data_IF_659032848915
#
_entry.id   IF_659032848915
#
_cell.length_a   1.000
_cell.length_b   1.000
_cell.length_c   1.000
_cell.angle_alpha   90.00
_cell.angle_beta   90.00
_cell.angle_gamma   90.00
#
_symmetry.space_group_name_H-M   'P 1'
#
loop_
_entity.id
_entity.type
_entity.pdbx_description
1 polymer ?
#
# COMPACT_ATOMS: atom_id res chain seq x y z
N UNK A 1 -15.41 9.67 -20.24
CA UNK A 1 -15.93 9.30 -21.42
C UNK A 1 -14.64 9.86 -22.15
N UNK A 2 -14.10 11.10 -21.74
CA UNK A 2 -13.36 11.71 -22.93
C UNK A 2 -11.72 10.88 -23.07
N UNK A 3 -11.58 10.68 -21.71
CA UNK A 3 -10.21 9.73 -21.90
C UNK A 3 -10.47 8.27 -22.51
N UNK A 4 -10.76 7.50 -22.46
CA UNK A 4 -11.04 6.63 -23.61
C UNK A 4 -11.65 6.87 -25.29
N UNK A 5 -11.97 8.12 -25.61
CA UNK A 5 -12.03 8.39 -27.01
C UNK A 5 -10.63 8.95 -27.43
N UNK A 6 -10.23 9.73 -26.10
CA UNK A 6 -8.43 10.18 -26.70
C UNK A 6 -7.74 8.90 -27.32
N UNK A 7 -8.14 7.88 -26.23
CA UNK A 7 -7.01 6.48 -26.60
C UNK A 7 -7.39 5.68 -27.53
N UNK A 8 -8.68 6.48 -28.41
CA UNK A 8 -9.08 5.90 -29.96
C UNK A 8 -10.48 4.81 -29.49
N UNK A 9 -11.00 5.00 -28.21
CA UNK A 9 -12.43 4.02 -28.42
C UNK A 9 -13.34 4.42 -29.51
N UNK A 10 -13.99 2.96 -30.04
CA UNK A 10 -14.49 3.54 -31.53
C UNK A 10 -16.10 4.08 -31.13
N UNK A 11 -16.72 2.87 -29.67
CA UNK A 11 -17.91 2.86 -29.59
C UNK A 11 -17.68 3.30 -27.89
N UNK A 12 -18.66 3.50 -26.98
CA UNK A 12 -18.85 3.76 -25.20
C UNK A 12 -20.32 3.62 -25.31
N UNK A 13 -20.58 2.60 -24.07
CA UNK A 13 -21.85 2.31 -23.51
C UNK A 13 -21.89 3.26 -22.62
N UNK A 14 -22.80 4.33 -22.18
CA UNK A 14 -22.32 4.95 -21.16
C UNK A 14 -23.71 4.81 -20.57
N UNK A 15 -23.46 3.84 -19.90
CA UNK A 15 -24.90 3.28 -18.88
C UNK A 15 -25.00 4.00 -17.70
N UNK A 16 -26.62 4.21 -17.15
CA UNK A 16 -27.04 4.41 -15.84
C UNK A 16 -28.82 3.79 -15.93
N UNK A 17 -29.07 4.09 -14.88
CA UNK A 17 -30.41 3.64 -14.86
C UNK A 17 -31.20 4.29 -15.16
N UNK A 18 -30.97 5.80 -15.26
CA UNK A 18 -32.03 6.94 -15.75
C UNK A 18 -31.49 7.12 -17.06
N UNK A 19 -30.35 6.58 -18.00
CA UNK A 19 -30.15 6.72 -18.96
C UNK A 19 -30.94 7.14 -20.03
N UNK A 20 -30.79 8.07 -20.92
CA UNK A 20 -31.62 8.58 -22.08
C UNK A 20 -30.72 9.69 -22.76
N UNK A 21 -31.33 9.95 -24.16
CA UNK A 21 -30.22 10.75 -25.01
C UNK A 21 -30.81 12.13 -24.50
N UNK A 22 -31.77 12.84 -24.04
CA UNK A 22 -32.10 13.37 -23.31
C UNK A 22 -31.12 13.85 -22.15
N UNK A 23 -30.82 12.92 -21.32
CA UNK A 23 -29.92 13.07 -19.88
C UNK A 23 -28.98 12.86 -20.46
N UNK A 24 -28.04 12.68 -21.57
CA UNK A 24 -26.53 12.63 -21.73
C UNK A 24 -26.17 13.86 -22.74
N UNK A 25 -27.43 14.71 -23.22
CA UNK A 25 -27.35 15.72 -24.12
C UNK A 25 -26.06 16.37 -24.59
N UNK A 26 -26.28 17.38 -23.00
CA UNK A 26 -24.95 17.85 -22.88
C UNK A 26 -23.46 17.25 -22.88
N UNK A 27 -23.01 16.12 -22.41
CA UNK A 27 -22.37 14.90 -22.33
C UNK A 27 -21.73 14.29 -23.98
N UNK A 28 -22.78 14.36 -24.63
CA UNK A 28 -23.02 14.08 -26.26
C UNK A 28 -22.24 15.03 -27.03
N UNK A 29 -23.17 15.99 -27.03
CA UNK A 29 -22.04 17.42 -27.27
C UNK A 29 -21.01 17.95 -27.30
N UNK A 30 -20.49 18.09 -25.69
CA UNK A 30 -19.11 18.27 -25.42
C UNK A 30 -18.23 17.09 -26.05
N UNK A 31 -18.30 15.79 -25.91
CA UNK A 31 -17.17 14.76 -26.61
C UNK A 31 -17.58 14.82 -28.22
N UNK A 32 -19.12 14.89 -28.73
CA UNK A 32 -18.90 14.75 -30.15
C UNK A 32 -18.34 16.21 -30.95
N UNK A 33 -18.07 17.13 -30.34
CA UNK A 33 -17.24 18.03 -30.66
C UNK A 33 -15.98 18.16 -30.75
N UNK A 34 -15.57 17.21 -29.90
CA UNK A 34 -13.65 17.30 -29.34
C UNK A 34 -13.14 15.76 -30.80
N UNK A 35 -14.48 14.70 -30.21
CA UNK A 35 -13.71 13.48 -30.71
C UNK A 35 -15.17 12.95 -31.71
N UNK A 36 -15.24 13.44 -32.99
CA UNK A 36 -16.63 13.11 -34.00
C UNK A 36 -16.28 11.67 -34.10
N UNK A 37 -15.43 10.99 -34.08
CA UNK A 37 -14.87 9.26 -34.77
C UNK A 37 -15.79 8.66 -33.21
N UNK A 38 -15.37 8.72 -32.60
CA UNK A 38 -16.48 7.89 -31.15
C UNK A 38 -18.07 8.03 -31.08
N UNK A 39 -18.55 6.89 -30.98
CA UNK A 39 -20.40 6.84 -30.77
C UNK A 39 -20.14 6.85 -29.40
N UNK A 40 -20.65 7.92 -28.81
CA UNK A 40 -21.40 7.69 -27.52
C UNK A 40 -22.41 7.15 -27.37
N UNK A 41 -23.23 6.24 -27.01
CA UNK A 41 -24.34 5.41 -26.52
C UNK A 41 -25.03 5.81 -25.44
N UNK A 42 -25.60 6.25 -25.14
CA UNK A 42 -26.66 6.22 -23.58
C UNK A 42 -27.23 5.37 -23.29
N UNK A 43 -27.46 4.21 -22.42
CA UNK A 43 -27.98 3.12 -22.43
C UNK A 43 -28.16 2.54 -20.23
N UNK A 44 -29.86 2.68 -20.53
CA UNK A 44 -30.75 2.49 -19.36
C UNK A 44 -30.06 0.75 -18.51
N UNK A 45 -29.63 0.83 -17.65
CA UNK A 45 -28.48 -0.30 -17.38
C UNK A 45 -28.60 -0.26 -15.52
N UNK A 46 -29.12 -1.21 -14.75
CA UNK A 46 -28.80 -2.09 -13.68
C UNK A 46 -27.76 -2.34 -13.48
N UNK A 47 -26.67 -2.18 -12.58
CA UNK A 47 -25.26 -2.84 -12.81
C UNK A 47 -25.17 -3.84 -11.35
N UNK A 48 -26.59 -4.28 -10.87
CA UNK A 48 -26.84 -5.02 -10.08
C UNK A 48 -27.45 -6.49 -10.61
N UNK A 49 -27.94 -6.59 -11.90
CA UNK A 49 -28.72 -7.37 -12.77
C UNK A 49 -27.88 -7.87 -13.79
N UNK A 50 -27.50 -9.43 -13.48
CA UNK A 50 -27.23 -10.15 -14.41
C UNK A 50 -27.71 -10.54 -15.69
N UNK A 51 -28.76 -9.92 -15.78
CA UNK A 51 -29.14 -10.61 -16.88
C UNK A 51 -29.54 -9.23 -18.18
N UNK A 52 -29.18 -7.96 -17.25
CA UNK A 52 -29.08 -6.69 -18.07
C UNK A 52 -27.64 -7.14 -18.20
N UNK A 53 -26.92 -7.48 -17.89
CA UNK A 53 -25.41 -7.49 -18.43
C UNK A 53 -24.77 -8.48 -19.38
N UNK A 54 -25.62 -9.08 -19.52
CA UNK A 54 -25.38 -10.49 -20.35
C UNK A 54 -26.44 -9.72 -22.01
N UNK A 55 -27.55 -8.83 -21.79
CA UNK A 55 -28.50 -8.15 -22.82
C UNK A 55 -27.09 -7.15 -23.32
N UNK A 56 -26.39 -6.28 -22.55
CA UNK A 56 -25.47 -5.33 -22.85
C UNK A 56 -24.15 -5.75 -23.98
N UNK A 57 -23.67 -7.16 -23.25
CA UNK A 57 -22.72 -7.85 -24.00
C UNK A 57 -23.03 -8.25 -25.06
N UNK A 58 -24.29 -8.41 -25.27
CA UNK A 58 -24.73 -9.17 -26.68
C UNK A 58 -24.91 -8.49 -27.07
N UNK A 59 -25.87 -7.14 -26.99
CA UNK A 59 -25.51 -5.83 -27.95
C UNK A 59 -24.60 -5.31 -28.34
N UNK A 60 -23.21 -5.25 -27.70
CA UNK A 60 -22.25 -4.43 -27.94
C UNK A 60 -21.56 -5.85 -28.51
N UNK A 61 -21.37 -6.88 -28.66
CA UNK A 61 -21.18 -7.88 -29.54
C UNK A 61 -21.87 -7.93 -30.96
N UNK A 62 -23.21 -7.34 -30.60
CA UNK A 62 -23.86 -7.72 -32.21
C UNK A 62 -23.57 -6.60 -32.99
N UNK A 63 -23.44 -5.32 -32.83
CA UNK A 63 -23.34 -4.18 -32.67
C UNK A 63 -21.89 -3.64 -33.74
N UNK A 64 -20.79 -4.09 -32.60
CA UNK A 64 -19.63 -4.05 -33.15
C UNK A 64 -18.39 -5.05 -33.28
N UNK A 65 -19.21 -6.28 -32.88
CA UNK A 65 -18.42 -7.64 -33.06
C UNK A 65 -17.23 -8.17 -31.64
N UNK A 66 -17.17 -7.45 -31.01
CA UNK A 66 -15.97 -6.97 -30.11
C UNK A 66 -16.52 -6.52 -28.58
N UNK A 67 -15.84 -7.06 -27.39
CA UNK A 67 -15.97 -6.17 -26.42
C UNK A 67 -14.29 -5.79 -25.86
N UNK A 68 -13.75 -4.67 -25.77
CA UNK A 68 -12.32 -4.09 -25.32
C UNK A 68 -12.30 -3.67 -23.97
N UNK A 69 -12.94 -3.07 -23.66
CA UNK A 69 -12.93 -2.33 -22.16
C UNK A 69 -14.33 -2.28 -21.12
N UNK A 70 -14.26 -2.96 -19.97
CA UNK A 70 -14.78 -2.69 -18.91
C UNK A 70 -15.07 -1.79 -18.02
N UNK A 71 -15.76 -0.85 -17.74
CA UNK A 71 -15.54 -0.63 -16.48
C UNK A 71 -16.56 -0.13 -15.47
N UNK A 72 -16.25 -0.54 -13.79
CA UNK A 72 -16.91 -0.33 -13.19
C UNK A 72 -17.44 0.34 -12.67
N UNK A 73 -17.94 1.66 -12.04
CA UNK A 73 -18.25 2.66 -11.48
C UNK A 73 -19.41 2.79 -11.24
N UNK A 74 -19.44 2.51 -9.41
CA UNK A 74 -20.40 2.97 -8.37
C UNK A 74 -19.98 3.51 -7.45
N UNK A 75 -21.35 4.52 -7.21
CA UNK A 75 -21.29 5.49 -6.11
C UNK A 75 -21.85 5.06 -4.71
N UNK A 76 -22.76 4.15 -4.42
CA UNK A 76 -23.50 4.26 -3.37
C UNK A 76 -22.80 4.06 -1.85
N UNK A 77 -22.71 4.76 -0.94
CA UNK A 77 -22.24 5.10 0.11
C UNK A 77 -22.81 4.50 1.23
N UNK A 78 -24.18 4.48 1.32
CA UNK A 78 -24.62 3.97 2.69
C UNK A 78 -24.90 5.01 3.77
N UNK A 79 -25.20 3.92 4.78
CA UNK A 79 -25.64 4.87 6.30
C UNK A 79 -23.82 5.14 7.13
N UNK A 80 -23.63 6.21 7.60
CA UNK A 80 -22.49 6.86 8.18
C UNK A 80 -21.98 6.03 9.64
N UNK A 81 -22.88 5.31 10.25
CA UNK A 81 -22.55 4.93 11.34
C UNK A 81 -22.88 2.95 11.55
N UNK A 82 -21.99 2.67 12.45
CA UNK A 82 -22.95 1.32 12.32
C UNK A 82 -24.34 0.87 13.31
N UNK A 83 -24.63 2.39 13.90
CA UNK A 83 -26.29 2.01 14.52
C UNK A 83 -27.08 2.82 13.36
N UNK A 84 -27.14 3.13 12.08
CA UNK A 84 -28.04 3.54 11.21
C UNK A 84 -28.22 2.60 10.19
N UNK A 85 -26.84 1.79 10.37
CA UNK A 85 -26.44 0.84 9.33
C UNK A 85 -27.49 -0.28 9.47
N UNK A 86 -28.24 -1.10 8.36
CA UNK A 86 -28.60 -1.62 8.25
C UNK A 86 -28.39 -2.77 7.32
N UNK A 87 -28.44 -4.45 7.56
CA UNK A 87 -28.26 -5.54 6.81
C UNK A 87 -28.76 -4.86 4.88
N UNK A 88 -29.73 -4.94 4.46
CA UNK A 88 -30.69 -4.47 3.53
C UNK A 88 -29.64 -3.05 2.90
N UNK A 89 -28.92 -2.02 3.57
CA UNK A 89 -27.58 -0.73 2.79
C UNK A 89 -26.47 -1.48 2.87
N UNK A 90 -25.90 -2.73 3.65
CA UNK A 90 -25.22 -3.38 3.22
C UNK A 90 -25.23 -3.74 2.14
N UNK A 91 -26.35 -5.04 1.65
CA UNK A 91 -26.52 -5.81 1.23
C UNK A 91 -26.62 -4.45 -0.62
N UNK A 92 -27.50 -3.67 -0.37
CA UNK A 92 -27.14 -2.34 -1.62
C UNK A 92 -25.49 -2.08 -1.82
N UNK A 93 -24.95 -1.70 -1.01
CA UNK A 93 -23.87 -1.55 -1.09
C UNK A 93 -22.67 -3.21 -1.79
N UNK A 94 -22.75 -3.64 -1.36
CA UNK A 94 -22.61 -4.81 -1.80
C UNK A 94 -22.47 -5.57 -3.34
N UNK A 95 -23.98 -5.18 -3.55
CA UNK A 95 -24.69 -4.87 -5.01
C UNK A 95 -23.96 -4.18 -5.79
N UNK A 96 -24.02 -2.59 -5.43
CA UNK A 96 -23.28 -1.56 -6.23
C UNK A 96 -21.61 -2.06 -6.26
N UNK A 97 -20.81 -1.97 -5.53
CA UNK A 97 -19.59 -2.14 -5.45
C UNK A 97 -19.34 -3.14 -5.91
N UNK A 98 -19.47 -4.52 -5.31
CA UNK A 98 -18.69 -5.96 -5.55
C UNK A 98 -19.29 -6.72 -6.88
N UNK A 99 -20.73 -6.93 -6.95
CA UNK A 99 -21.66 -7.79 -7.41
C UNK A 99 -21.03 -7.09 -8.87
N UNK A 100 -21.73 -5.66 -8.72
CA UNK A 100 -21.07 -5.38 -10.66
C UNK A 100 -19.57 -5.57 -11.24
N UNK A 101 -18.36 -5.42 -10.24
CA UNK A 101 -17.09 -6.31 -10.72
C UNK A 101 -16.95 -7.50 -10.91
N UNK A 102 -17.98 -8.24 -10.08
CA UNK A 102 -18.20 -9.63 -10.17
C UNK A 102 -18.67 -10.12 -11.51
N UNK A 103 -19.85 -9.59 -11.82
CA UNK A 103 -20.72 -10.35 -13.15
C UNK A 103 -19.59 -9.58 -14.75
N UNK A 104 -18.70 -8.60 -14.43
CA UNK A 104 -17.65 -8.02 -15.02
C UNK A 104 -16.90 -8.85 -15.44
N UNK A 105 -15.63 -9.81 -14.38
CA UNK A 105 -14.97 -10.60 -14.17
C UNK A 105 -15.85 -11.75 -15.06
N UNK A 106 -16.62 -11.89 -14.69
CA UNK A 106 -18.00 -13.48 -14.81
C UNK A 106 -18.03 -13.44 -16.28
N UNK A 107 -18.35 -12.07 -16.85
CA UNK A 107 -19.41 -12.44 -18.01
C UNK A 107 -18.33 -11.76 -19.57
N UNK A 108 -17.71 -10.75 -19.21
CA UNK A 108 -16.95 -10.20 -20.19
C UNK A 108 -15.64 -10.88 -20.36
N UNK A 109 -15.43 -11.44 -20.64
CA UNK A 109 -13.86 -12.34 -20.51
C UNK A 109 -14.45 -13.16 -21.84
N UNK A 110 -15.39 -13.93 -22.01
CA UNK A 110 -15.76 -14.73 -22.95
C UNK A 110 -15.94 -13.45 -24.72
N UNK A 111 -16.66 -12.46 -23.91
CA UNK A 111 -16.79 -11.14 -25.25
C UNK A 111 -15.47 -10.44 -25.58
N UNK A 112 -14.40 -10.31 -24.76
CA UNK A 112 -13.12 -9.73 -24.89
C UNK A 112 -12.42 -10.88 -25.62
N UNK A 113 -12.41 -12.11 -25.10
CA UNK A 113 -11.76 -13.00 -26.20
C UNK A 113 -11.76 -13.13 -27.48
N UNK A 114 -13.17 -12.93 -27.90
CA UNK A 114 -13.73 -12.82 -30.21
C UNK A 114 -12.27 -12.09 -30.26
N UNK A 115 -12.47 -12.56 -31.91
CA UNK A 115 -11.74 -11.96 -32.40
C UNK A 115 -12.61 -11.59 -33.17
N UNK A 116 -11.86 -10.37 -33.96
CA UNK A 116 -13.01 -9.67 -34.53
C UNK A 116 -12.50 -8.77 -35.94
N UNK A 117 -12.95 -9.48 -37.14
CA UNK A 117 -12.15 -8.13 -38.39
C UNK A 117 -12.77 -7.03 -38.57
N UNK A 118 -12.04 -6.30 -39.22
CA UNK A 118 -12.10 -5.23 -39.46
C UNK A 118 -14.15 -4.64 -39.75
N UNK A 119 -14.84 -4.22 -38.91
CA UNK A 119 -16.19 -3.57 -39.53
C UNK A 119 -16.42 -2.33 -40.06
N UNK A 120 -17.55 -1.73 -40.51
CA UNK A 120 -17.44 -0.85 -40.86
C UNK A 120 -18.15 0.66 -40.56
N UNK A 121 -17.61 0.78 -39.12
CA UNK A 121 -18.00 1.90 -37.95
C UNK A 121 -16.76 2.96 -38.05
N UNK A 122 -17.02 4.22 -37.84
CA UNK A 122 -15.75 4.63 -37.61
C UNK A 122 -14.42 4.52 -36.52
N UNK A 123 -13.15 4.64 -36.99
CA UNK A 123 -12.55 3.85 -35.87
C UNK A 123 -11.92 2.56 -35.59
N UNK A 124 -12.65 1.69 -36.55
CA UNK A 124 -13.06 -0.10 -36.52
C UNK A 124 -11.68 -0.47 -37.05
N UNK A 125 -11.14 -1.13 -36.00
CA UNK A 125 -9.82 -1.67 -36.09
C UNK A 125 -9.99 -3.45 -35.89
N UNK A 126 -9.15 -4.03 -36.69
CA UNK A 126 -9.50 -5.56 -36.03
C UNK A 126 -8.67 -6.24 -35.27
N UNK A 127 -9.44 -6.79 -34.37
CA UNK A 127 -9.10 -8.01 -33.52
C UNK A 127 -8.05 -9.06 -33.51
N UNK A 128 -7.33 -8.93 -33.94
CA UNK A 128 -6.06 -9.97 -34.14
C UNK A 128 -5.59 -11.11 -33.07
N UNK A 129 -5.62 -10.15 -31.72
CA UNK A 129 -5.29 -11.73 -30.59
C UNK A 129 -6.46 -10.92 -29.83
N UNK A 130 -6.40 -12.29 -28.69
CA UNK A 130 -7.22 -11.66 -27.79
C UNK A 130 -6.74 -11.09 -26.85
N UNK A 131 -7.58 -10.07 -26.34
CA UNK A 131 -7.21 -8.75 -25.04
C UNK A 131 -8.63 -8.36 -24.66
N UNK A 132 -8.50 -7.74 -23.40
CA UNK A 132 -9.47 -6.69 -22.38
C UNK A 132 -9.13 -6.03 -21.50
N UNK A 133 -9.66 -5.11 -21.06
CA UNK A 133 -9.51 -4.51 -19.59
C UNK A 133 -10.53 -4.56 -18.97
N UNK A 134 -10.98 -5.03 -17.81
CA UNK A 134 -11.80 -4.92 -16.32
C UNK A 134 -11.18 -3.91 -15.44
N UNK A 135 -12.16 -2.32 -15.45
CA UNK A 135 -11.07 -1.49 -14.55
C UNK A 135 -12.48 -1.59 -13.53
N UNK A 136 -12.44 -1.56 -12.38
CA UNK A 136 -12.79 -1.42 -11.04
C UNK A 136 -12.71 0.15 -10.34
N UNK A 137 -13.43 0.99 -10.54
CA UNK A 137 -13.20 2.17 -9.17
C UNK A 137 -14.22 1.93 -8.44
N UNK A 138 -13.02 1.81 -7.28
CA UNK A 138 -13.43 1.30 -5.60
C UNK A 138 -13.08 3.15 -5.11
N UNK A 139 -12.27 3.00 -3.77
CA UNK A 139 -11.98 4.01 -3.34
C UNK A 139 -10.81 4.17 -2.74
N UNK A 140 -10.05 4.73 -1.96
CA UNK A 140 -8.90 4.71 -0.89
C UNK A 140 -9.91 3.74 0.17
N UNK A 141 -11.00 4.01 0.13
CA UNK A 141 -11.62 3.18 1.59
C UNK A 141 -11.39 1.57 1.43
N UNK A 142 -10.54 0.78 0.33
CA UNK A 142 -10.59 -0.69 0.42
C UNK A 142 -9.10 -0.34 0.65
N UNK A 143 -8.19 0.74 0.72
CA UNK A 143 -6.77 -0.03 1.86
C UNK A 143 -6.68 0.59 2.90
N UNK A 144 -7.60 1.13 3.41
CA UNK A 144 -7.49 1.97 5.03
C UNK A 144 -9.02 1.98 5.60
N UNK A 145 -9.27 2.07 7.11
CA UNK A 145 -10.44 2.78 7.40
C UNK A 145 -10.38 4.53 8.13
N UNK A 146 -11.62 4.71 8.60
CA UNK A 146 -11.07 6.26 8.80
C UNK A 146 -12.43 6.34 9.04
N UNK A 147 -12.83 7.68 7.96
CA UNK A 147 -14.04 8.73 7.82
C UNK A 147 -15.23 7.79 7.33
N UNK A 148 -15.19 7.00 7.14
CA UNK A 148 -16.74 5.93 5.74
C UNK A 148 -17.28 5.20 6.66
N UNK A 149 -18.45 5.17 6.44
CA UNK A 149 -19.61 4.34 6.78
C UNK A 149 -19.12 2.84 6.80
N UNK A 150 -19.68 1.94 7.76
CA UNK A 150 -19.22 0.40 7.61
C UNK A 150 -19.74 -0.44 6.36
N UNK A 151 -20.35 0.24 5.65
CA UNK A 151 -21.14 -0.43 4.47
C UNK A 151 -19.96 -0.14 3.10
N UNK A 152 -20.04 1.02 3.35
CA UNK A 152 -18.93 0.97 1.75
C UNK A 152 -17.58 1.10 2.30
N UNK A 153 -16.28 1.17 3.33
CA UNK A 153 -15.41 0.68 3.78
C UNK A 153 -15.72 -0.81 3.27
N UNK A 154 -16.25 -1.91 3.85
CA UNK A 154 -15.96 -3.19 3.85
C UNK A 154 -17.00 -3.69 2.19
N UNK A 155 -17.56 -2.62 1.15
CA UNK A 155 -17.93 -2.84 -0.01
C UNK A 155 -16.67 -2.75 -0.50
N UNK A 156 -15.86 -1.32 -0.59
CA UNK A 156 -14.66 -1.06 -1.38
C UNK A 156 -13.65 -1.96 -1.31
N UNK A 157 -13.65 -2.84 0.05
CA UNK A 157 -12.41 -3.66 0.37
C UNK A 157 -12.86 -4.87 -0.32
N UNK A 158 -14.72 -5.13 -0.84
CA UNK A 158 -14.49 -6.36 -1.39
C UNK A 158 -14.70 -6.62 -3.14
N UNK A 159 -14.88 -4.77 -3.52
CA UNK A 159 -14.70 -4.87 -4.60
C UNK A 159 -13.07 -5.00 -5.74
N UNK A 160 -12.40 -4.19 -4.42
CA UNK A 160 -10.87 -4.67 -4.91
C UNK A 160 -10.38 -6.03 -4.60
N UNK A 161 -11.32 -7.17 -3.41
CA UNK A 161 -11.67 -8.61 -3.99
C UNK A 161 -11.47 -9.33 -4.94
N UNK A 162 -12.31 -8.45 -5.41
CA UNK A 162 -13.09 -8.85 -6.93
C UNK A 162 -11.77 -9.04 -8.16
N UNK A 163 -11.58 -8.02 -7.41
CA UNK A 163 -9.24 -7.65 -8.55
C UNK A 163 -8.09 -8.89 -8.54
N UNK A 164 -8.49 -8.97 -7.33
CA UNK A 164 -7.25 -10.12 -6.60
C UNK A 164 -7.79 -11.08 -6.97
N UNK A 165 -9.37 -11.63 -6.87
CA UNK A 165 -9.41 -12.66 -7.14
C UNK A 165 -9.79 -13.42 -8.44
N UNK A 166 -9.95 -11.74 -9.32
CA UNK A 166 -9.87 -11.93 -10.95
C UNK A 166 -8.07 -12.42 -11.56
N UNK A 167 -7.34 -12.17 -10.61
CA UNK A 167 -6.08 -12.28 -11.63
C UNK A 167 -6.01 -13.93 -11.71
N UNK A 168 -6.19 -14.58 -11.24
CA UNK A 168 -5.64 -16.25 -11.41
C UNK A 168 -6.86 -16.65 -12.28
N UNK A 169 -8.29 -16.11 -11.82
CA UNK A 169 -9.25 -16.41 -13.21
C UNK A 169 -8.95 -16.38 -14.59
N UNK A 170 -8.26 -15.12 -14.92
CA UNK A 170 -8.08 -14.64 -15.99
C UNK A 170 -6.97 -15.09 -16.37
N UNK A 171 -6.23 -15.98 -16.03
CA UNK A 171 -4.77 -16.89 -16.44
C UNK A 171 -5.02 -16.99 -17.91
N UNK A 172 -4.14 -16.50 -18.53
CA UNK A 172 -3.90 -16.82 -20.08
C UNK A 172 -5.07 -16.71 -21.42
N UNK A 173 -5.89 -15.79 -20.51
CA UNK A 173 -7.20 -15.36 -22.06
C UNK A 173 -6.67 -13.70 -22.12
N UNK A 174 -5.89 -13.51 -22.31
CA UNK A 174 -5.10 -12.07 -22.56
C UNK A 174 -6.11 -11.05 -21.79
N UNK A 175 -6.97 -10.74 -20.83
CA UNK A 175 -7.88 -9.98 -20.16
C UNK A 175 -6.78 -9.77 -19.25
N UNK A 176 -6.94 -8.36 -18.39
CA UNK A 176 -6.30 -7.99 -17.39
C UNK A 176 -7.80 -6.84 -16.50
N UNK A 177 -7.36 -6.96 -15.02
CA UNK A 177 -8.24 -6.78 -14.31
C UNK A 177 -7.71 -6.00 -13.27
N UNK A 178 -8.11 -4.54 -13.29
CA UNK A 178 -7.06 -3.26 -12.37
C UNK A 178 -8.01 -2.92 -11.30
N UNK A 179 -7.97 -1.88 -10.20
CA UNK A 179 -8.11 -1.46 -9.22
C UNK A 179 -7.86 -0.13 -9.78
N UNK A 180 -9.12 1.31 -9.74
CA UNK A 180 -8.63 2.46 -8.80
C UNK A 180 -8.89 2.87 -8.17
N UNK A 181 -8.39 3.52 -6.72
CA UNK A 181 -8.65 3.72 -5.88
C UNK A 181 -8.53 5.77 -5.53
N UNK A 182 -9.79 6.09 -5.59
CA UNK A 182 -9.37 7.89 -5.56
C UNK A 182 -9.29 7.93 -4.20
N UNK A 183 -9.02 8.99 -3.45
CA UNK A 183 -8.99 9.86 -2.22
C UNK A 183 -10.47 10.94 -2.41
N UNK A 184 -9.82 11.76 -2.14
CA UNK A 184 -11.05 13.09 -2.28
C UNK A 184 -10.68 13.49 -3.78
N UNK A 185 -11.64 13.52 -4.14
CA UNK A 185 -12.32 14.16 -5.67
C UNK A 185 -13.16 15.04 -5.63
N UNK A 186 -12.87 16.51 -6.52
CA UNK A 186 -13.91 17.72 -6.41
C UNK A 186 -14.68 17.38 -7.65
N UNK A 187 -15.90 16.77 -7.48
CA UNK A 187 -17.26 16.11 -8.56
C UNK A 187 -17.85 17.11 -8.94
N UNK A 188 -17.38 18.59 -8.48
CA UNK A 188 -18.09 19.58 -9.54
C UNK A 188 -19.23 19.26 -9.25
N UNK A 189 -20.42 19.28 -8.64
CA UNK A 189 -21.95 18.78 -8.65
C UNK A 189 -22.58 19.35 -7.48
N UNK A 190 -23.36 20.17 -7.83
CA UNK A 190 -24.84 20.74 -6.51
C UNK A 190 -25.39 19.25 -6.57
N UNK A 191 -24.96 18.47 -5.12
CA UNK A 191 -25.48 17.42 -4.82
C UNK A 191 -26.94 16.51 -5.15
N UNK A 192 -28.10 17.67 -5.19
CA UNK A 192 -29.34 18.03 -5.04
C UNK A 192 -30.13 16.72 -5.84
N UNK A 193 -29.79 15.90 -6.12
CA UNK A 193 -30.30 14.36 -6.68
C UNK A 193 -29.51 13.38 -7.14
N UNK A 194 -28.24 12.65 -6.12
CA UNK A 194 -27.55 11.97 -5.58
C UNK A 194 -28.41 11.55 -4.58
N UNK A 195 -28.51 10.47 -4.26
CA UNK A 195 -28.75 9.27 -2.94
C UNK A 195 -27.87 9.37 -1.64
N UNK A 196 -27.82 11.12 -1.11
CA UNK A 196 -26.94 11.81 -0.48
C UNK A 196 -26.97 10.84 0.57
N UNK A 197 -27.61 9.84 1.41
CA UNK A 197 -27.89 9.23 2.52
C UNK A 197 -26.68 8.52 3.22
N UNK A 198 -25.77 9.51 3.99
CA UNK A 198 -24.31 9.00 4.63
C UNK A 198 -23.40 9.75 4.03
N UNK A 199 -23.27 11.07 3.19
CA UNK A 199 -22.54 11.53 1.82
C UNK A 199 -22.50 13.26 3.31
N UNK A 200 -23.09 13.47 3.87
CA UNK A 200 -22.49 14.89 4.80
C UNK A 200 -21.70 14.32 6.33
N UNK A 201 -21.99 12.91 6.28
CA UNK A 201 -21.53 12.57 7.35
C UNK A 201 -20.22 11.22 7.09
N UNK A 202 -19.41 10.97 6.18
CA UNK A 202 -18.99 10.00 5.72
C UNK A 202 -18.13 11.05 4.70
N UNK A 203 -18.15 12.21 4.06
CA UNK A 203 -17.09 12.78 3.88
C UNK A 203 -16.62 13.90 4.98
N UNK A 204 -15.63 14.48 5.14
CA UNK A 204 -15.44 15.65 6.03
C UNK A 204 -16.09 16.50 5.68
N UNK A 205 -16.68 16.70 6.84
CA UNK A 205 -17.50 18.09 7.06
C UNK A 205 -16.94 19.14 6.29
N UNK A 206 -17.86 20.00 5.44
CA UNK A 206 -17.40 20.89 4.80
C UNK A 206 -16.56 21.83 5.69
N UNK A 207 -16.71 22.39 7.24
CA UNK A 207 -15.68 22.95 8.18
C UNK A 207 -14.35 21.88 8.53
N UNK A 208 -14.15 20.75 7.59
CA UNK A 208 -12.79 19.86 7.79
C UNK A 208 -12.66 19.77 6.37
N UNK A 209 -13.10 20.47 5.34
CA UNK A 209 -12.23 20.80 3.73
C UNK A 209 -11.95 22.12 4.18
N UNK A 210 -11.35 22.67 5.00
CA UNK A 210 -10.65 23.79 4.43
C UNK A 210 -9.79 23.71 3.66
N UNK A 211 -9.22 24.61 3.06
CA UNK A 211 -8.05 25.32 2.41
C UNK A 211 -7.00 24.64 2.93
N UNK A 212 -6.81 25.18 4.42
CA UNK A 212 -5.90 24.74 5.44
C UNK A 212 -5.88 23.12 5.64
N UNK A 213 -7.01 22.51 5.69
CA UNK A 213 -6.82 21.52 6.33
C UNK A 213 -6.57 20.49 4.95
N UNK A 214 -6.78 20.73 3.88
CA UNK A 214 -6.68 19.83 2.55
C UNK A 214 -4.64 20.44 2.11
N UNK A 215 -4.27 21.46 2.43
CA UNK A 215 -2.72 21.85 2.48
C UNK A 215 -2.56 20.75 3.29
N UNK A 216 -3.00 20.33 4.23
CA UNK A 216 -1.93 19.64 5.70
C UNK A 216 -2.14 18.12 5.28
N UNK A 217 -3.27 17.70 5.00
CA UNK A 217 -3.59 16.21 4.61
C UNK A 217 -3.63 15.75 3.11
N UNK A 218 -3.41 16.51 2.17
CA UNK A 218 -3.09 15.92 1.10
C UNK A 218 -1.62 16.46 0.26
N UNK A 219 -1.06 15.81 -0.01
CA UNK A 219 0.67 16.21 -0.21
C UNK A 219 0.71 16.79 -1.76
N UNK A 220 -0.45 16.78 -2.21
CA UNK A 220 -0.76 18.16 -3.45
C UNK A 220 -1.38 19.02 -3.35
N UNK A 221 -2.14 19.21 -2.11
CA UNK A 221 -2.38 20.69 -1.35
C UNK A 221 -3.78 20.76 -1.93
N UNK A 222 -4.79 19.58 -2.39
CA UNK A 222 -6.25 20.09 -3.36
C UNK A 222 -6.46 19.08 -3.52
N UNK A 223 -8.05 18.84 -3.34
CA UNK A 223 -8.62 17.67 -4.43
C UNK A 223 -7.80 17.50 -5.63
N UNK A 224 -8.33 16.08 -6.28
CA UNK A 224 -7.98 15.71 -6.87
C UNK A 224 -9.78 16.45 -8.21
N UNK A 225 -9.39 16.22 -9.67
CA UNK A 225 -10.03 16.11 -10.24
C UNK A 225 -10.91 14.80 -11.14
N UNK A 226 -12.20 14.59 -11.37
CA UNK A 226 -12.36 13.93 -12.22
C UNK A 226 -11.76 13.27 -13.32
N UNK A 227 -11.29 14.14 -14.28
CA UNK A 227 -10.03 13.68 -14.96
C UNK A 227 -9.06 12.90 -14.74
N UNK A 228 -8.46 13.49 -13.23
CA UNK A 228 -7.20 12.86 -13.12
C UNK A 228 -7.53 11.60 -12.85
N UNK A 229 -8.68 11.02 -12.33
CA UNK A 229 -9.26 9.57 -12.38
C UNK A 229 -9.41 8.98 -13.53
N UNK A 230 -9.99 9.81 -14.72
CA UNK A 230 -10.35 8.92 -15.33
C UNK A 230 -8.77 8.58 -16.74
N UNK A 231 -7.95 9.76 -16.39
CA UNK A 231 -6.63 9.52 -17.07
C UNK A 231 -6.05 8.24 -16.71
N UNK A 232 -6.43 8.04 -15.56
CA UNK A 232 -5.60 6.72 -15.07
C UNK A 232 -6.19 5.42 -15.95
N UNK A 233 -7.83 5.86 -15.87
CA UNK A 233 -8.88 4.98 -16.15
C UNK A 233 -8.47 4.32 -17.66
N UNK A 234 -8.03 5.59 -18.61
CA UNK A 234 -7.11 5.40 -20.00
C UNK A 234 -6.34 5.29 -19.86
N UNK A 235 -5.27 5.01 -19.20
CA UNK A 235 -3.99 4.49 -19.13
C UNK A 235 -4.29 2.69 -18.99
N UNK A 236 -5.34 2.77 -17.91
CA UNK A 236 -5.29 1.33 -17.54
C UNK A 236 -6.30 0.37 -18.58
N UNK A 237 -6.88 1.02 -19.83
CA UNK A 237 -7.61 0.97 -20.77
C UNK A 237 -6.64 0.61 -21.69
N UNK A 238 -5.57 1.65 -22.06
CA UNK A 238 -4.71 1.29 -23.32
C UNK A 238 -3.84 0.12 -23.26
N UNK A 239 -2.60 0.26 -24.60
CA UNK A 239 -1.73 -0.72 -24.66
C UNK A 239 -0.36 -0.54 -23.42
N UNK A 240 -0.69 0.92 -23.43
CA UNK A 240 0.41 1.09 -22.08
C UNK A 240 0.76 0.47 -20.52
N UNK A 241 -0.46 -0.72 -20.21
CA UNK A 241 -0.26 -1.33 -19.43
C UNK A 241 -0.92 -2.75 -19.29
N UNK A 242 -0.03 -3.01 -20.95
CA UNK A 242 -0.72 -4.11 -21.43
C UNK A 242 0.12 -4.96 -20.00
N UNK A 243 1.26 -5.12 -19.30
CA UNK A 243 2.05 -5.74 -18.40
C UNK A 243 1.20 -5.41 -16.50
N UNK A 244 0.27 -4.44 -16.41
CA UNK A 244 -0.04 -4.23 -15.79
C UNK A 244 -1.71 -5.01 -15.26
N UNK A 245 -1.88 -6.23 -13.89
CA UNK A 245 -3.16 -6.66 -13.79
C UNK A 245 -2.84 -7.00 -12.26
N UNK A 246 -3.84 -6.52 -11.76
CA UNK A 246 -4.41 -7.47 -10.14
C UNK A 246 -3.82 -5.67 -9.51
N UNK A 247 -3.47 -4.75 -10.19
CA UNK A 247 -3.40 -3.93 -9.09
C UNK A 247 -4.03 -2.34 -8.51
N UNK A 248 -3.99 -2.07 -7.21
CA UNK A 248 -4.50 -1.00 -7.08
C UNK A 248 -4.00 0.41 -7.22
N UNK A 249 -4.59 1.01 -8.24
CA UNK A 249 -3.86 2.56 -8.55
C UNK A 249 -4.58 3.60 -7.80
N UNK A 250 -3.69 3.95 -6.24
CA UNK A 250 -4.42 4.80 -5.55
C UNK A 250 -3.91 6.36 -6.79
N UNK A 251 -5.65 7.35 -6.56
CA UNK A 251 -5.17 8.43 -7.06
C UNK A 251 -6.12 9.20 -6.02
N UNK A 252 -4.98 9.77 -5.22
CA UNK A 252 -5.59 10.78 -3.77
C UNK A 252 -4.44 11.73 -3.52
N UNK A 253 -3.92 12.33 -4.59
CA UNK A 253 -2.84 13.46 -4.42
C UNK A 253 -1.69 12.76 -3.34
N UNK A 254 -1.52 11.80 -2.49
CA UNK A 254 -0.76 11.60 -1.82
C UNK A 254 -1.70 11.84 -0.39
N UNK A 255 -2.64 11.96 -0.32
CA UNK A 255 -3.62 11.99 1.16
C UNK A 255 -3.22 10.65 2.13
N UNK A 256 -3.38 9.46 1.15
CA UNK A 256 -2.92 8.03 1.64
C UNK A 256 -1.74 8.13 2.86
N UNK A 257 -0.88 8.92 2.08
CA UNK A 257 0.51 8.68 3.21
C UNK A 257 0.64 9.55 4.00
N UNK A 258 -0.26 10.85 4.15
CA UNK A 258 0.05 11.56 5.30
C UNK A 258 -1.58 11.05 6.21
N UNK A 259 -2.28 10.57 6.07
CA UNK A 259 -2.98 9.79 6.76
C UNK A 259 -3.09 9.34 8.07
N UNK A 260 -1.86 8.37 7.86
CA UNK A 260 -0.92 7.36 8.29
C UNK A 260 0.08 8.12 9.71
N UNK A 261 0.00 9.39 9.23
CA UNK A 261 1.18 10.07 9.91
C UNK A 261 0.43 11.19 11.08
N UNK A 262 -1.18 11.68 10.50
CA UNK A 262 -1.35 11.99 11.52
C UNK A 262 -1.53 11.87 13.19
N UNK A 263 -1.90 10.83 13.71
CA UNK A 263 -2.09 10.48 14.77
C UNK A 263 -0.55 10.70 16.08
N UNK A 264 0.75 10.70 14.89
CA UNK A 264 2.09 11.27 14.97
C UNK A 264 2.18 12.66 14.58
N UNK A 265 2.01 13.21 13.72
CA UNK A 265 2.11 15.20 13.43
C UNK A 265 1.07 15.64 14.31
N UNK A 266 -0.15 15.44 14.89
CA UNK A 266 -0.42 16.52 16.02
C UNK A 266 0.11 16.24 17.22
N UNK A 267 0.79 15.07 17.56
CA UNK A 267 2.06 15.70 18.52
C UNK A 267 3.13 16.16 18.44
N UNK A 268 3.45 16.23 17.17
CA UNK A 268 4.78 17.18 16.74
C UNK A 268 4.61 18.82 16.93
N UNK A 269 3.22 18.95 16.38
CA UNK A 269 2.76 20.79 16.16
C UNK A 269 2.99 21.23 17.62
N UNK A 270 2.62 20.30 18.71
CA UNK A 270 2.67 21.12 19.77
C UNK A 270 4.06 20.83 20.05
N UNK A 271 4.76 20.69 19.49
CA UNK A 271 6.32 20.06 19.92
C UNK A 271 7.60 20.97 18.87
N UNK A 272 6.91 21.99 18.73
CA UNK A 272 7.83 22.79 17.92
C UNK A 272 8.59 23.81 18.94
N UNK A 273 9.97 23.02 19.59
CA UNK A 273 11.06 23.70 19.93
C UNK A 273 12.04 22.64 20.39
N UNK A 274 12.12 21.64 19.91
CA UNK A 274 13.00 20.88 20.44
C UNK A 274 13.72 20.05 19.12
N UNK A 275 14.94 20.56 18.69
CA UNK A 275 16.16 20.44 18.00
C UNK A 275 15.71 18.72 17.08
N UNK A 276 15.41 19.11 15.84
CA UNK A 276 15.96 18.11 14.71
C UNK A 276 17.92 18.11 14.95
N UNK A 277 18.17 16.60 15.93
CA UNK A 277 19.52 16.29 15.97
C UNK A 277 19.63 16.39 14.47
N UNK A 278 20.58 16.73 13.57
CA UNK A 278 21.48 16.02 12.72
C UNK A 278 21.95 14.23 12.79
N UNK A 279 21.76 13.77 11.80
CA UNK A 279 22.20 11.92 11.95
C UNK A 279 23.84 12.29 12.03
N UNK A 280 24.12 11.44 13.12
CA UNK A 280 25.45 11.13 13.35
C UNK A 280 26.54 11.44 12.15
N UNK A 281 27.75 11.86 11.98
CA UNK A 281 28.43 11.66 10.91
C UNK A 281 29.38 10.64 11.57
N UNK A 282 29.15 9.52 10.44
CA UNK A 282 29.41 7.83 10.99
C UNK A 282 31.32 7.77 10.72
N UNK A 283 31.72 7.82 11.57
CA UNK A 283 33.13 7.51 11.41
C UNK A 283 33.36 5.95 11.27
N UNK A 284 34.38 5.66 10.17
CA UNK A 284 35.11 4.10 10.48
C UNK A 284 36.57 4.44 11.17
N UNK A 285 36.55 3.22 11.37
CA UNK A 285 37.80 3.16 12.58
C UNK A 285 38.05 1.94 12.04
N UNK A 286 39.40 1.74 12.48
CA UNK A 286 40.48 0.56 12.03
C UNK A 286 40.48 0.34 13.51
N UNK A 287 40.66 -1.34 13.24
CA UNK A 287 40.80 -2.24 14.59
C UNK A 287 41.62 -2.40 15.12
N UNK A 288 42.39 -2.57 13.86
CA UNK A 288 44.16 -3.05 14.50
C UNK A 288 44.99 -1.49 14.54
N UNK A 289 44.46 -0.58 15.20
CA UNK A 289 45.12 0.84 15.46
C UNK A 289 44.11 0.68 16.85
N UNK A 290 45.33 0.72 18.23
CA UNK A 290 45.26 0.88 19.53
C UNK A 290 44.52 2.02 19.91
N UNK A 291 44.86 2.92 19.08
CA UNK A 291 44.32 4.16 19.69
C UNK A 291 42.32 4.62 19.28
N UNK A 292 42.40 3.90 18.15
CA UNK A 292 41.10 3.86 17.65
C UNK A 292 40.20 3.07 18.91
N UNK A 293 40.43 1.97 18.87
CA UNK A 293 40.24 0.55 20.14
C UNK A 293 39.88 1.47 21.34
N UNK A 294 41.12 1.67 22.07
CA UNK A 294 40.57 2.18 23.20
C UNK A 294 39.79 3.28 23.48
N UNK A 295 40.14 4.30 22.10
CA UNK A 295 38.89 5.82 22.59
C UNK A 295 37.60 5.26 22.32
N UNK A 296 37.18 4.05 21.64
CA UNK A 296 36.18 3.47 21.60
C UNK A 296 35.86 2.63 23.19
N UNK A 297 36.54 1.64 23.57
CA UNK A 297 36.50 1.51 24.74
C UNK A 297 35.54 2.16 25.60
N UNK A 298 36.62 3.48 25.63
CA UNK A 298 36.59 4.61 26.72
C UNK A 298 35.24 5.44 26.41
N UNK A 299 34.54 5.74 25.71
CA UNK A 299 33.27 6.06 25.31
C UNK A 299 32.18 5.39 25.68
N UNK A 300 32.47 4.14 25.23
CA UNK A 300 31.10 3.10 25.13
C UNK A 300 30.92 2.22 26.15
N UNK A 301 32.03 2.05 27.29
CA UNK A 301 32.07 1.72 29.23
C UNK A 301 32.39 0.06 28.46
N UNK A 302 33.04 -0.28 27.20
CA UNK A 302 33.78 -1.60 26.91
C UNK A 302 34.96 -1.65 27.23
N UNK A 303 35.51 -3.22 27.77
CA UNK A 303 36.99 -3.36 27.63
C UNK A 303 37.63 -3.31 26.58
N UNK A 304 38.92 -3.55 26.81
CA UNK A 304 39.53 -4.01 25.09
C UNK A 304 39.55 -5.60 24.70
N UNK A 305 39.71 -6.33 25.70
CA UNK A 305 38.90 -7.54 25.75
C UNK A 305 37.84 -7.83 25.33
N UNK A 306 36.72 -7.25 25.59
CA UNK A 306 35.02 -7.38 25.20
C UNK A 306 35.10 -6.90 24.09
N UNK A 307 35.85 -5.49 23.01
CA UNK A 307 35.73 -5.29 21.81
C UNK A 307 36.62 -6.78 21.39
N UNK A 308 37.64 -6.85 21.58
CA UNK A 308 38.08 -8.14 20.65
C UNK A 308 37.16 -9.17 20.68
N UNK A 309 36.06 -9.89 22.14
CA UNK A 309 35.72 -11.12 22.01
C UNK A 309 34.72 -10.79 20.46
N UNK A 310 33.91 -9.30 20.79
CA UNK A 310 32.77 -9.27 20.17
C UNK A 310 32.83 -9.15 18.63
N UNK A 311 34.23 -8.15 18.00
CA UNK A 311 34.55 -8.56 17.21
C UNK A 311 34.90 -10.33 16.49
N UNK A 312 35.46 -10.92 17.53
CA UNK A 312 36.15 -12.50 16.86
C UNK A 312 34.71 -13.16 16.96
N UNK A 313 33.91 -12.98 17.80
CA UNK A 313 32.17 -13.48 17.86
C UNK A 313 31.50 -13.71 16.97
N UNK A 314 31.37 -12.10 16.37
CA UNK A 314 30.86 -11.70 15.68
C UNK A 314 31.35 -12.18 13.81
N UNK A 315 32.28 -12.32 14.06
CA UNK A 315 33.22 -13.03 12.57
C UNK A 315 32.87 -14.39 12.68
N UNK A 316 33.40 -14.95 13.36
CA UNK A 316 32.79 -16.46 13.99
C UNK A 316 31.22 -17.26 13.48
N UNK A 317 30.33 -16.34 13.89
CA UNK A 317 29.16 -16.07 14.12
C UNK A 317 28.62 -16.01 12.53
N UNK A 318 29.03 -15.43 11.41
CA UNK A 318 28.76 -15.10 10.32
C UNK A 318 29.37 -16.30 9.42
N UNK A 319 30.00 -17.07 9.66
CA UNK A 319 30.45 -18.41 9.13
C UNK A 319 29.59 -20.08 9.49
N UNK A 320 28.48 -18.94 10.01
CA UNK A 320 27.45 -20.08 10.36
C UNK A 320 25.95 -19.79 9.74
N UNK A 321 26.21 -18.87 9.40
CA UNK A 321 25.39 -18.21 8.10
C UNK A 321 24.53 -19.04 7.71
N UNK A 322 22.93 -19.31 7.23
CA UNK A 322 22.23 -19.87 6.31
C UNK A 322 21.31 -19.28 4.82
N UNK A 323 22.46 -18.84 3.98
CA UNK A 323 21.73 -18.12 3.11
C UNK A 323 22.14 -18.60 1.54
N UNK A 324 21.22 -19.17 1.13
CA UNK A 324 21.44 -19.73 -0.30
C UNK A 324 21.74 -19.10 -1.36
N UNK A 325 20.66 -17.67 -1.12
CA UNK A 325 19.72 -17.02 -2.01
C UNK A 325 20.93 -15.86 -2.38
N UNK A 326 21.14 -15.47 -1.33
CA UNK A 326 21.69 -13.88 -1.12
C UNK A 326 23.07 -14.32 -1.15
N UNK A 327 23.65 -15.25 -0.70
CA UNK A 327 25.17 -15.39 -0.39
C UNK A 327 25.73 -14.26 0.18
N UNK A 328 24.56 -13.29 1.38
CA UNK A 328 25.36 -12.21 2.07
C UNK A 328 25.55 -12.59 3.53
N UNK A 329 26.29 -13.33 3.98
CA UNK A 329 26.37 -13.94 5.36
C UNK A 329 26.54 -12.27 6.35
N UNK A 330 25.97 -12.38 7.43
CA UNK A 330 26.01 -11.68 8.72
C UNK A 330 25.79 -12.53 10.38
N UNK A 331 26.27 -12.27 10.69
CA UNK A 331 27.07 -12.59 12.33
C UNK A 331 26.53 -11.56 12.99
N UNK A 332 26.16 -12.16 14.27
CA UNK A 332 25.74 -11.27 15.56
C UNK A 332 25.78 -11.65 16.43
N UNK A 333 26.67 -11.12 17.51
CA UNK A 333 27.09 -11.48 18.92
C UNK A 333 26.81 -10.26 19.84
N UNK A 334 26.10 -10.67 20.96
CA UNK A 334 25.24 -9.95 22.15
C UNK A 334 26.49 -9.91 22.89
N UNK A 335 26.49 -8.92 24.15
CA UNK A 335 27.39 -9.00 25.39
C UNK A 335 26.42 -8.79 26.32
N UNK A 336 26.18 -10.24 27.24
CA UNK A 336 25.17 -9.75 28.23
C UNK A 336 26.16 -8.97 29.54
N UNK A 337 25.47 -8.43 30.21
CA UNK A 337 26.28 -7.60 31.53
C UNK A 337 26.54 -8.37 32.27
N UNK A 338 26.24 -9.66 32.24
CA UNK A 338 27.09 -10.73 33.32
C UNK A 338 28.29 -11.33 32.45
N UNK A 339 28.80 -10.89 31.44
CA UNK A 339 29.77 -10.99 30.65
C UNK A 339 30.16 -12.33 29.76
N UNK A 340 28.02 -13.05 29.56
CA UNK A 340 27.81 -13.77 28.71
C UNK A 340 27.74 -13.56 26.74
N UNK A 341 28.16 -14.23 26.35
CA UNK A 341 28.22 -14.21 24.59
C UNK A 341 27.12 -14.93 23.87
N UNK A 342 26.49 -14.36 22.92
CA UNK A 342 25.28 -14.71 22.75
C UNK A 342 25.31 -14.51 21.21
N UNK A 343 25.50 -15.93 19.76
CA UNK A 343 25.74 -15.61 18.87
C UNK A 343 24.55 -15.78 18.12
N UNK A 344 24.52 -15.09 16.54
CA UNK A 344 23.47 -15.07 15.98
C UNK A 344 23.93 -15.10 14.17
N UNK A 345 23.55 -15.69 13.36
CA UNK A 345 23.43 -15.83 12.08
C UNK A 345 22.79 -15.63 11.19
N UNK A 346 22.76 -14.87 9.93
CA UNK A 346 21.29 -14.78 9.10
C UNK A 346 20.89 -16.08 8.90
N UNK A 347 19.34 -16.37 8.43
CA UNK A 347 18.97 -17.75 8.11
C UNK A 347 17.98 -17.49 7.20
N UNK A 348 18.21 -17.54 6.11
CA UNK A 348 17.18 -17.22 4.68
C UNK A 348 16.08 -18.04 4.53
N UNK A 349 15.15 -17.97 4.27
CA UNK A 349 13.90 -18.86 3.54
C UNK A 349 13.24 -18.73 2.33
N UNK A 350 13.14 -19.72 1.48
CA UNK A 350 12.22 -19.90 -0.12
C UNK A 350 10.91 -18.55 0.06
N UNK A 351 10.37 -18.74 1.25
CA UNK A 351 9.60 -17.16 1.54
C UNK A 351 10.30 -16.47 2.15
N UNK A 352 10.39 -15.49 1.44
CA UNK A 352 11.27 -14.44 2.27
C UNK A 352 10.83 -13.40 3.57
N UNK A 353 9.67 -13.42 3.95
CA UNK A 353 9.42 -12.68 4.66
C UNK A 353 9.22 -13.73 5.87
N UNK A 354 9.61 -14.65 5.92
CA UNK A 354 10.31 -15.71 6.82
C UNK A 354 11.42 -15.85 7.72
N UNK A 355 12.46 -15.22 6.75
CA UNK A 355 14.00 -15.42 7.19
C UNK A 355 14.52 -14.66 8.16
N UNK A 356 15.06 -14.39 8.70
CA UNK A 356 15.63 -14.17 9.85
C UNK A 356 16.65 -13.42 10.24
N UNK A 357 17.38 -12.07 10.49
CA UNK A 357 18.31 -11.87 10.33
C UNK A 357 19.06 -11.98 11.57
N UNK A 358 20.44 -11.93 11.91
CA UNK A 358 21.54 -12.18 12.77
C UNK A 358 21.00 -11.87 14.28
N UNK A 359 20.84 -10.81 14.19
CA UNK A 359 20.18 -9.95 15.65
C UNK A 359 19.08 -10.45 16.33
N UNK A 360 18.15 -10.62 15.24
CA UNK A 360 17.00 -11.16 15.73
C UNK A 360 17.08 -12.75 16.16
N UNK A 361 18.58 -13.28 15.61
CA UNK A 361 18.86 -15.02 15.89
C UNK A 361 19.39 -14.70 17.52
N UNK A 362 20.00 -13.94 17.45
CA UNK A 362 21.12 -13.65 18.78
C UNK A 362 20.23 -13.65 20.09
N UNK A 363 19.03 -12.27 19.80
CA UNK A 363 18.42 -12.01 20.99
C UNK A 363 16.67 -12.78 21.07
N UNK A 364 16.76 -13.21 20.65
CA UNK A 364 15.83 -14.63 20.34
C UNK A 364 16.10 -15.79 21.32
N UNK A 365 17.71 -16.07 20.67
CA UNK A 365 18.24 -17.42 21.37
C UNK A 365 18.42 -16.89 23.35
N UNK A 366 19.13 -15.31 23.34
CA UNK A 366 19.28 -14.73 24.35
C UNK A 366 18.11 -14.62 25.18
N UNK A 367 17.29 -14.10 24.97
CA UNK A 367 15.66 -14.22 26.09
C UNK A 367 15.57 -15.24 26.38
N UNK A 368 15.34 -16.44 25.32
CA UNK A 368 14.56 -17.72 25.37
C UNK A 368 15.43 -18.39 26.25
N UNK A 369 16.72 -17.70 26.42
CA UNK A 369 17.81 -18.48 27.27
C UNK A 369 17.53 -17.78 28.56
N UNK A 370 16.69 -16.61 28.90
CA UNK A 370 16.48 -16.08 30.20
C UNK A 370 17.30 -14.54 30.21
N UNK A 371 18.16 -14.20 29.74
CA UNK A 371 18.76 -12.92 29.58
C UNK A 371 18.35 -12.02 29.34
N UNK A 372 18.22 -10.82 30.62
CA UNK A 372 17.24 -9.76 29.89
C UNK A 372 18.41 -8.41 29.92
N UNK A 373 19.35 -8.59 30.51
CA UNK A 373 20.33 -7.80 30.57
C UNK A 373 21.75 -7.82 29.38
N UNK A 374 21.42 -6.36 28.78
CA UNK A 374 22.57 -6.62 27.38
C UNK A 374 23.23 -5.31 27.40
N UNK A 375 25.05 -5.42 27.17
CA UNK A 375 25.95 -4.53 27.03
C UNK A 375 26.31 -3.96 25.99
N UNK A 376 26.19 -4.87 25.10
CA UNK A 376 26.63 -4.26 23.63
C UNK A 376 26.37 -5.32 22.36
N UNK A 377 25.91 -4.83 21.22
CA UNK A 377 25.96 -6.00 19.87
C UNK A 377 26.63 -5.58 19.27
N UNK A 378 27.45 -6.79 19.09
CA UNK A 378 28.13 -6.57 17.88
C UNK A 378 27.44 -6.96 16.07
N UNK A 379 28.22 -6.83 15.36
CA UNK A 379 27.07 -7.21 13.66
C UNK A 379 28.70 -7.01 12.57
N UNK A 380 28.89 -8.21 12.17
CA UNK A 380 30.24 -8.35 11.46
C UNK A 380 29.01 -8.88 9.84
N UNK A 381 29.83 -8.44 8.85
CA UNK A 381 29.21 -8.61 7.15
C UNK A 381 30.08 -8.70 6.32
N UNK A 382 30.15 -9.30 5.22
CA UNK A 382 30.55 -9.48 4.10
C UNK A 382 31.27 -8.63 2.60
N UNK A 383 30.73 -6.94 3.63
CA UNK A 383 31.01 -6.05 2.58
C UNK A 383 31.64 -4.90 3.70
N UNK A 384 32.58 -3.90 2.87
CA UNK A 384 33.05 -2.68 2.92
C UNK A 384 32.41 -1.26 2.51
N UNK A 385 31.92 -0.20 3.39
CA UNK A 385 31.59 -0.64 4.43
C UNK A 385 31.18 -1.37 5.34
N UNK A 386 30.84 -1.61 6.78
CA UNK A 386 30.12 -2.84 7.16
C UNK A 386 28.50 -2.40 6.93
N UNK A 387 27.56 -2.98 6.81
CA UNK A 387 26.20 -3.21 6.51
C UNK A 387 25.50 -2.73 8.53
N UNK A 388 24.80 -1.58 8.55
CA UNK A 388 23.67 -1.74 9.41
C UNK A 388 23.11 -2.27 9.97
N UNK A 389 22.40 -2.65 10.90
CA UNK A 389 20.92 -3.50 11.15
C UNK A 389 19.81 -3.09 10.62
N UNK A 390 18.99 -3.58 10.36
CA UNK A 390 17.88 -3.61 8.98
C UNK A 390 16.96 -2.86 10.12
N UNK A 391 16.03 -2.19 9.50
CA UNK A 391 14.87 -1.44 10.67
C UNK A 391 14.21 -2.28 11.53
N UNK A 392 14.01 -4.06 10.99
CA UNK A 392 13.43 -4.79 11.53
C UNK A 392 14.09 -4.75 12.74
N UNK A 393 15.43 -5.24 12.42
CA UNK A 393 16.08 -5.99 13.56
C UNK A 393 16.47 -4.28 14.85
N UNK A 394 16.87 -3.41 14.51
CA UNK A 394 17.02 -2.16 15.16
C UNK A 394 15.31 -2.00 15.88
N UNK A 395 14.60 -1.85 15.70
CA UNK A 395 13.21 -1.80 15.84
C UNK A 395 12.71 -3.36 16.81
N UNK A 396 13.41 -4.47 17.06
CA UNK A 396 13.30 -5.57 17.82
C UNK A 396 14.78 -5.47 18.96
N UNK A 397 16.03 -4.81 18.37
CA UNK A 397 16.66 -4.54 19.53
C UNK A 397 15.85 -3.42 20.55
N UNK A 398 15.06 -2.72 20.40
CA UNK A 398 14.71 -1.46 21.35
C UNK A 398 14.05 -2.03 22.45
N UNK A 399 12.92 -3.24 22.24
CA UNK A 399 12.13 -4.14 23.01
C UNK A 399 13.15 -4.14 23.88
N UNK A 400 14.48 -4.73 24.31
CA UNK A 400 15.15 -5.24 25.07
C UNK A 400 16.30 -3.91 25.62
N UNK A 401 16.51 -3.43 24.93
CA UNK A 401 17.72 -2.22 24.76
C UNK A 401 17.24 -0.98 25.50
N UNK A 402 17.78 -0.47 25.88
CA UNK A 402 17.69 1.05 26.11
C UNK A 402 18.17 1.92 24.81
N UNK A 403 18.19 3.06 24.42
CA UNK A 403 18.44 3.85 23.68
C UNK A 403 20.25 4.27 23.72
N UNK A 404 20.69 4.25 24.52
CA UNK A 404 22.30 4.34 24.83
C UNK A 404 23.16 2.82 24.30
N UNK A 405 22.18 1.49 23.84
CA UNK A 405 23.00 0.30 23.61
C UNK A 405 23.79 0.53 22.41
N UNK A 406 25.33 0.56 23.03
CA UNK A 406 26.35 -0.10 21.34
C UNK A 406 26.20 -0.88 20.92
N UNK A 407 25.99 -0.23 19.40
CA UNK A 407 26.01 -1.14 18.70
C UNK A 407 27.93 -1.36 17.31
N UNK A 408 28.15 -2.14 17.49
CA UNK A 408 29.62 -2.21 16.88
C UNK A 408 29.19 -2.84 15.52
N UNK A 409 29.45 -2.72 14.78
CA UNK A 409 29.26 -2.82 12.60
C UNK A 409 30.71 -3.39 12.15
N UNK A 410 31.26 -4.26 12.01
CA UNK A 410 32.53 -5.06 11.72
C UNK A 410 32.26 -5.05 9.90
N UNK A 411 32.90 -4.36 9.13
CA UNK A 411 33.19 -4.64 7.57
C UNK A 411 33.93 -6.01 7.62
N UNK A 412 34.23 -6.41 6.11
CA UNK A 412 35.02 -7.61 5.85
C UNK A 412 36.53 -7.79 6.24
N UNK A 413 36.84 -6.23 6.12
CA UNK A 413 38.40 -6.14 6.40
C UNK A 413 38.42 -6.05 8.16
N UNK A 414 37.41 -6.29 8.73
CA UNK A 414 37.47 -5.94 10.01
C UNK A 414 37.17 -4.63 10.51
N UNK A 415 37.62 -3.75 9.80
CA UNK A 415 37.14 -2.23 10.35
C UNK A 415 35.88 -1.91 10.63
N UNK A 416 35.85 -0.72 11.58
CA UNK A 416 34.43 -0.93 12.15
C UNK A 416 33.61 0.78 12.49
N UNK A 417 32.33 0.51 12.47
CA UNK A 417 31.86 1.66 13.20
C UNK A 417 30.85 1.68 14.39
N UNK A 418 30.11 2.73 15.48
CA UNK A 418 30.25 2.14 16.54
C UNK A 418 28.99 3.31 16.36
N UNK A 419 28.06 3.07 17.00
CA UNK A 419 26.69 4.38 17.29
C UNK A 419 26.03 3.17 18.17
N UNK A 420 25.28 4.49 18.54
CA UNK A 420 24.46 4.26 19.88
C UNK A 420 22.75 3.53 19.20
N UNK A 421 21.88 3.23 19.94
CA UNK A 421 20.72 2.75 18.90
C UNK A 421 19.49 4.26 18.67
N UNK A 422 20.11 5.19 19.84
CA UNK A 422 19.41 5.92 19.27
C UNK A 422 19.72 6.62 17.83
N UNK A 423 20.88 6.65 17.59
CA UNK A 423 21.77 7.25 16.43
C UNK A 423 21.23 6.29 15.16
N UNK A 424 21.15 5.11 14.86
CA UNK A 424 20.34 4.34 14.22
C UNK A 424 18.62 4.32 14.07
N UNK A 425 17.82 4.39 15.16
CA UNK A 425 16.55 4.07 15.29
C UNK A 425 16.35 5.75 16.08
N UNK A 426 16.58 7.04 15.47
CA UNK A 426 16.18 7.94 16.29
C UNK A 426 14.56 7.99 16.44
N UNK A 427 14.13 8.67 17.41
CA UNK A 427 12.16 8.49 18.31
C UNK A 427 11.95 7.58 18.19
N UNK A 428 12.59 6.36 18.15
CA UNK A 428 12.22 4.47 18.51
C UNK A 428 10.99 5.13 19.57
N UNK A 429 9.87 3.86 19.06
CA UNK A 429 8.76 4.03 19.60
C UNK A 429 9.27 2.01 20.40
N UNK A 430 8.76 2.02 21.47
CA UNK A 430 9.15 1.38 22.54
C UNK A 430 8.50 0.57 23.93
N UNK A 431 8.60 -0.08 24.83
CA UNK A 431 7.97 -0.67 25.32
C UNK A 431 7.62 0.81 26.82
N UNK A 432 7.96 1.68 27.12
CA UNK A 432 8.01 2.67 27.56
C UNK A 432 6.72 3.65 27.16
N UNK A 433 6.79 3.66 26.28
CA UNK A 433 5.14 3.88 25.24
C UNK A 433 4.18 3.45 25.25
N UNK A 434 4.22 1.95 25.55
CA UNK A 434 2.88 1.26 25.65
C UNK A 434 2.34 1.26 27.41
N UNK A 435 1.22 2.05 27.86
CA UNK A 435 0.55 1.90 28.71
C UNK A 435 0.69 0.61 29.34
N UNK A 436 0.78 0.23 30.79
CA UNK A 436 0.67 -1.02 31.06
C UNK A 436 -0.95 -1.25 31.44
N UNK A 437 -1.36 -2.25 31.15
CA UNK A 437 -2.81 -3.06 31.38
C UNK A 437 -3.82 -2.66 32.27
N UNK A 438 -5.07 -2.37 32.29
CA UNK A 438 -5.14 -2.18 33.85
C UNK A 438 -5.37 -3.20 34.75
N UNK A 439 -4.79 -3.26 36.20
CA UNK A 439 -4.55 -4.15 37.33
C UNK A 439 -5.52 -5.43 36.73
N UNK A 440 -5.37 -6.64 37.04
CA UNK A 440 -6.65 -7.49 36.49
C UNK A 440 -7.70 -7.31 38.01
N UNK A 441 -8.96 -7.14 37.35
CA UNK A 441 -9.88 -7.03 38.65
C UNK A 441 -9.30 -8.18 40.01
N UNK A 442 -9.50 -7.02 40.86
CA UNK A 442 -9.35 -8.22 42.30
C UNK A 442 -10.05 -9.72 42.16
N UNK A 443 -10.18 -10.59 42.60
CA UNK A 443 -11.28 -11.67 42.64
C UNK A 443 -12.40 -11.30 43.67
N UNK A 444 -13.39 -11.08 43.50
CA UNK A 444 -14.41 -10.50 44.12
C UNK A 444 -14.78 -11.53 45.12
N UNK A 445 -14.47 -11.53 46.79
CA UNK A 445 -14.77 -12.28 47.94
C UNK A 445 -15.71 -12.96 47.80
#
# INVERSE_FOLDING_TARGET
>A
MASFTAHGAASIYACDRTASTDSFSGLLEAVGKDYPKTKIIPYPFNVSNQEETLVLIDEALNAFGRLDVWVCSSGLLGPPSIQETTPEDLQKCFEAHSLAPFFALKFAPPAMAKLTEKKSYPNAAPKAQKYGSIIVISSVASTYGGCWGPCYTMTAHAGLGVVRAGVPVLKGTGVRINCISPGQIDIGVDLKGFDMRGMTSQFPPAALQTKEMRENTIGLERPGHPEEVARVAGFLASGFSSYVTGANIVVDGGASFFTFIEPYFSQLLHFKTTLFKMPPTVQYLNSTNTQHVESTCETFGLTSEEFHALKRHSVAAKETAYCPYSRFRVGAVILTKLGGYISGANVENASYPVGTCAERVAFGKAVTEGHKDFKALAVATDIAPAASPCGMCRQFIREFCTQDMPILMFDKNGDYAILRLEDILPLSFGPDQLHPPPAPFAPVA
#
